data_IF_571301674494
#
_entry.id   IF_571301674494
#
_cell.length_a   1.000
_cell.length_b   1.000
_cell.length_c   1.000
_cell.angle_alpha   90.00
_cell.angle_beta   90.00
_cell.angle_gamma   90.00
#
_symmetry.space_group_name_H-M   'P 1'
#
loop_
_entity.id
_entity.type
_entity.pdbx_description
1 polymer ?
#
# COMPACT_ATOMS: atom_id res chain seq x y z
N UNK A 1 11.01 -8.83 8.37
CA UNK A 1 11.10 -10.17 7.90
C UNK A 1 12.66 -9.60 6.85
N UNK A 2 13.25 -11.03 6.82
CA UNK A 2 14.68 -11.01 5.98
C UNK A 2 14.42 -11.93 5.23
N UNK A 3 14.44 -11.23 4.30
CA UNK A 3 14.58 -11.89 2.52
C UNK A 3 16.10 -12.91 2.64
N UNK A 4 15.71 -13.97 1.98
CA UNK A 4 16.61 -14.94 1.74
C UNK A 4 17.91 -14.25 0.87
N UNK A 5 18.54 -13.27 0.77
CA UNK A 5 19.07 -12.32 0.32
C UNK A 5 19.77 -11.19 1.35
N UNK A 6 19.41 -11.04 2.51
CA UNK A 6 19.78 -10.29 3.99
C UNK A 6 18.81 -9.17 3.45
N UNK A 7 18.22 -8.27 2.98
CA UNK A 7 17.36 -7.67 2.72
C UNK A 7 16.26 -7.46 3.67
N UNK A 8 15.96 -6.27 3.97
CA UNK A 8 14.54 -5.89 5.26
C UNK A 8 14.00 -5.53 4.35
N UNK A 9 13.21 -6.81 3.84
CA UNK A 9 11.38 -6.50 3.27
C UNK A 9 9.99 -6.30 3.79
N UNK A 10 9.87 -5.36 2.92
CA UNK A 10 7.81 -5.34 3.31
C UNK A 10 7.38 -6.58 3.69
N UNK A 11 6.66 -6.54 4.70
CA UNK A 11 5.55 -7.91 4.72
C UNK A 11 4.23 -7.49 4.95
N UNK A 12 3.35 -7.88 4.14
CA UNK A 12 1.90 -7.72 3.87
C UNK A 12 1.28 -7.76 5.49
N UNK A 13 0.49 -6.58 5.93
CA UNK A 13 -0.21 -6.90 7.32
C UNK A 13 -1.47 -7.87 7.17
N UNK A 14 -2.36 -7.28 5.99
CA UNK A 14 -3.69 -7.66 5.98
C UNK A 14 -4.06 -7.59 4.30
N UNK A 15 -4.96 -8.36 4.07
CA UNK A 15 -5.71 -8.24 2.78
C UNK A 15 -7.24 -7.63 3.42
N UNK A 16 -7.74 -6.38 2.89
CA UNK A 16 -9.23 -6.20 3.06
C UNK A 16 -10.21 -6.06 1.94
N UNK A 17 -11.04 -6.52 1.96
CA UNK A 17 -12.03 -6.20 0.36
C UNK A 17 -13.04 -5.48 0.55
N UNK A 18 -12.96 -3.86 0.29
CA UNK A 18 -13.86 -3.47 -0.10
C UNK A 18 -15.06 -3.39 -0.19
N UNK A 19 -16.06 -3.72 0.43
CA UNK A 19 -17.70 -3.71 -0.24
C UNK A 19 -18.52 -2.36 -0.66
N UNK A 20 -17.67 -1.54 -1.44
CA UNK A 20 -18.51 -0.71 -2.11
C UNK A 20 -19.27 -1.00 -3.79
N UNK A 21 -20.61 -0.19 -3.56
CA UNK A 21 -21.67 -0.74 -4.49
C UNK A 21 -20.68 0.16 -5.67
N UNK A 22 -20.93 -1.19 -6.72
CA UNK A 22 -20.19 -0.72 -8.24
C UNK A 22 -21.17 0.52 -9.15
N UNK A 23 -20.33 1.13 -10.06
CA UNK A 23 -20.91 2.17 -10.27
C UNK A 23 -21.86 2.12 -11.71
N UNK A 24 -22.62 2.02 -12.20
CA UNK A 24 -23.44 1.04 -13.05
C UNK A 24 -23.60 2.02 -14.41
N UNK A 25 -23.21 2.07 -15.60
CA UNK A 25 -22.81 2.74 -16.66
C UNK A 25 -23.61 1.99 -17.50
N UNK A 26 -24.74 2.43 -18.04
CA UNK A 26 -25.34 2.50 -19.31
C UNK A 26 -24.72 2.23 -20.39
N UNK A 27 -24.54 0.84 -21.05
CA UNK A 27 -23.77 0.73 -22.65
C UNK A 27 -24.56 -0.46 -23.02
N UNK A 28 -25.73 -0.16 -23.88
CA UNK A 28 -26.60 -1.30 -24.45
C UNK A 28 -26.29 -2.37 -25.53
N UNK A 29 -24.65 -2.46 -25.54
CA UNK A 29 -23.60 -3.55 -26.71
C UNK A 29 -22.80 -3.99 -25.94
N UNK A 30 -22.09 -3.50 -24.67
CA UNK A 30 -21.33 -4.19 -23.58
C UNK A 30 -21.40 -5.63 -23.89
N UNK A 31 -20.32 -6.97 -24.16
CA UNK A 31 -20.58 -8.03 -23.70
C UNK A 31 -20.84 -8.47 -22.20
N UNK A 32 -19.98 -7.35 -21.94
CA UNK A 32 -20.09 -7.36 -19.77
C UNK A 32 -21.45 -6.93 -19.41
N UNK A 33 -22.45 -6.23 -20.31
CA UNK A 33 -23.45 -5.40 -19.74
C UNK A 33 -24.84 -6.45 -19.57
N UNK A 34 -25.17 -5.94 -18.05
CA UNK A 34 -26.56 -7.07 -17.80
C UNK A 34 -27.49 -7.01 -18.84
N UNK A 35 -28.73 -7.78 -18.28
CA UNK A 35 -30.12 -7.77 -18.76
C UNK A 35 -30.80 -6.48 -19.34
N UNK A 36 -30.83 -5.08 -18.50
CA UNK A 36 -31.09 -3.90 -18.96
C UNK A 36 -29.92 -3.28 -19.29
N UNK A 37 -28.88 -3.46 -19.85
CA UNK A 37 -27.77 -2.72 -20.36
C UNK A 37 -26.90 -1.95 -19.79
N UNK A 38 -26.76 -2.58 -18.39
CA UNK A 38 -25.90 -2.02 -17.85
C UNK A 38 -24.38 -2.61 -17.25
N UNK A 39 -23.25 -2.03 -17.47
CA UNK A 39 -22.03 -2.10 -16.91
C UNK A 39 -21.50 -1.86 -15.72
N UNK A 40 -21.24 -3.14 -14.88
CA UNK A 40 -20.91 -2.46 -13.22
C UNK A 40 -19.04 -2.08 -13.50
N UNK A 41 -19.03 -0.71 -13.12
CA UNK A 41 -17.49 -0.80 -12.70
C UNK A 41 -17.09 -0.08 -11.49
N UNK A 42 -16.02 -0.88 -10.86
CA UNK A 42 -15.28 -0.36 -9.84
C UNK A 42 -15.61 0.98 -9.45
N UNK A 43 -16.38 1.42 -8.59
CA UNK A 43 -16.46 2.48 -7.88
C UNK A 43 -14.95 2.86 -7.01
N UNK A 44 -13.98 3.13 -8.01
CA UNK A 44 -12.32 3.64 -7.38
C UNK A 44 -12.04 5.12 -7.82
N UNK A 45 -11.53 5.50 -6.88
CA UNK A 45 -10.83 6.97 -7.08
C UNK A 45 -9.17 7.05 -7.14
N UNK A 46 -8.90 6.75 -8.38
CA UNK A 46 -7.69 7.11 -8.68
C UNK A 46 -6.65 8.09 -7.88
N UNK A 47 -7.08 9.22 -7.72
CA UNK A 47 -6.53 10.15 -7.11
C UNK A 47 -6.21 9.89 -5.58
N UNK A 48 -7.44 9.49 -4.81
CA UNK A 48 -7.06 8.58 -3.42
C UNK A 48 -6.44 7.94 -3.69
N UNK A 49 -6.05 6.93 -4.21
CA UNK A 49 -5.78 5.92 -4.63
C UNK A 49 -3.87 6.35 -4.40
N UNK A 50 -3.78 7.23 -5.70
CA UNK A 50 -2.18 7.31 -5.68
C UNK A 50 -1.92 8.19 -4.31
N UNK A 51 -2.60 8.96 -3.95
CA UNK A 51 -2.21 10.10 -2.25
C UNK A 51 -2.28 8.69 -1.11
N UNK A 52 -2.83 7.98 -0.84
CA UNK A 52 -2.44 6.76 0.00
C UNK A 52 -1.31 5.74 -0.35
N UNK A 53 -1.00 5.32 -1.63
CA UNK A 53 0.36 5.10 -1.76
C UNK A 53 1.36 5.60 -1.81
N UNK A 54 1.19 7.10 -2.46
CA UNK A 54 2.20 7.89 -1.97
C UNK A 54 2.96 7.72 -0.28
N UNK A 55 1.65 7.99 0.55
CA UNK A 55 1.78 8.34 2.05
C UNK A 55 1.96 6.66 2.58
N UNK A 56 1.89 6.08 1.89
CA UNK A 56 2.78 4.26 2.44
C UNK A 56 4.04 4.61 1.76
N UNK A 57 4.59 5.01 0.64
CA UNK A 57 6.23 4.96 0.72
C UNK A 57 6.65 6.12 1.71
N UNK A 58 6.20 7.26 1.87
CA UNK A 58 6.97 7.98 2.74
C UNK A 58 6.80 7.61 3.99
N UNK A 59 5.58 6.67 4.59
CA UNK A 59 5.80 6.13 5.72
C UNK A 59 6.77 5.11 6.17
N UNK A 60 7.28 4.56 5.01
CA UNK A 60 8.40 3.10 5.02
C UNK A 60 9.59 4.05 4.60
N UNK A 61 10.02 5.18 4.49
CA UNK A 61 10.79 5.94 4.03
C UNK A 61 11.47 6.15 5.49
N UNK A 62 10.25 7.27 5.97
CA UNK A 62 10.14 7.42 7.49
C UNK A 62 10.89 6.23 8.35
N UNK A 63 10.17 5.03 8.51
CA UNK A 63 10.74 4.26 9.14
C UNK A 63 11.91 3.94 9.13
N UNK A 64 12.47 3.33 7.81
CA UNK A 64 14.03 3.22 7.69
C UNK A 64 14.94 3.94 7.77
N UNK A 65 14.91 5.74 8.54
CA UNK A 65 15.03 7.17 9.02
C UNK A 65 15.53 6.64 10.58
N UNK A 66 14.15 6.14 11.29
CA UNK A 66 14.15 5.87 12.47
C UNK A 66 15.17 4.75 12.79
N UNK A 67 15.43 3.50 12.01
CA UNK A 67 16.24 2.46 12.15
C UNK A 67 17.76 2.84 12.11
N UNK A 68 17.87 3.92 11.12
CA UNK A 68 19.10 3.60 10.96
C UNK A 68 19.68 4.54 12.31
N UNK A 69 18.63 5.95 12.63
CA UNK A 69 19.29 6.70 13.52
C UNK A 69 19.30 5.92 15.05
N UNK A 70 18.24 4.60 14.85
CA UNK A 70 18.09 3.92 16.25
C UNK A 70 19.88 3.13 16.46
N UNK A 71 20.41 3.06 15.14
CA UNK A 71 21.54 1.55 15.17
C UNK A 71 22.29 2.75 15.76
N UNK A 72 22.85 3.84 14.79
CA UNK A 72 23.36 4.82 15.47
C UNK A 72 23.93 5.09 16.51
N UNK A 73 23.14 5.63 17.28
CA UNK A 73 22.74 6.12 18.61
C UNK A 73 23.50 4.27 19.32
N UNK A 74 22.89 2.98 19.42
CA UNK A 74 23.27 2.35 19.84
C UNK A 74 24.86 1.76 19.64
N UNK A 75 25.56 1.99 18.79
CA UNK A 75 26.85 2.09 18.25
C UNK A 75 27.58 3.06 19.00
N UNK A 76 27.16 4.48 18.81
CA UNK A 76 27.61 5.45 19.95
C UNK A 76 27.80 5.07 21.51
N UNK A 77 26.44 4.54 21.36
CA UNK A 77 26.33 4.01 23.37
C UNK A 77 27.54 3.13 23.54
N UNK A 78 27.69 1.88 22.54
CA UNK A 78 28.41 1.16 22.82
C UNK A 78 30.12 1.44 23.01
N UNK A 79 30.22 2.58 21.87
CA UNK A 79 31.57 2.66 22.33
C UNK A 79 32.21 3.83 23.14
N UNK A 80 30.53 4.46 23.98
CA UNK A 80 31.11 5.02 25.14
C UNK A 80 31.47 3.85 26.49
N UNK A 81 30.52 3.34 25.99
CA UNK A 81 31.14 2.13 27.23
C UNK A 81 31.86 1.25 27.28
N UNK A 82 32.50 0.76 26.29
CA UNK A 82 34.26 0.52 25.78
C UNK A 82 35.40 0.84 26.41
#
# INVERSE_FOLDING_TARGET
>A
VSTAGGGQGVKVASVEYANVQPDMKYEPGHPDADTNGYVAYPNIDMTSEFVDALSATRAYEANIGVIEITKDLGQRTLQILA
#
